data_IF_836817662305
#
_entry.id   IF_836817662305
#
_cell.length_a   1.000
_cell.length_b   1.000
_cell.length_c   1.000
_cell.angle_alpha   90.00
_cell.angle_beta   90.00
_cell.angle_gamma   90.00
#
_symmetry.space_group_name_H-M   'P 1'
#
loop_
_entity.id
_entity.type
_entity.pdbx_description
1 polymer ?
#
# COMPACT_ATOMS: atom_id res chain seq x y z
N UNK A 1 7.91 2.40 -13.11
CA UNK A 1 7.86 1.47 -12.74
C UNK A 1 9.13 1.22 -11.77
N UNK A 2 10.17 1.44 -11.92
CA UNK A 2 11.40 1.97 -11.27
C UNK A 2 11.15 2.13 -9.68
N UNK A 3 10.92 3.11 -10.12
CA UNK A 3 10.64 4.47 -8.99
C UNK A 3 9.44 3.93 -7.94
N UNK A 4 8.36 3.17 -8.63
CA UNK A 4 7.24 1.98 -7.77
C UNK A 4 7.67 1.15 -7.47
N UNK A 5 8.53 0.67 -7.46
CA UNK A 5 9.31 -0.48 -6.93
C UNK A 5 10.01 0.12 -5.65
N UNK A 6 10.72 1.25 -5.88
CA UNK A 6 11.30 1.66 -4.60
C UNK A 6 10.33 2.28 -3.48
N UNK A 7 9.60 2.75 -4.02
CA UNK A 7 8.29 3.29 -2.88
C UNK A 7 7.41 2.16 -2.43
N UNK A 8 7.43 0.94 -2.98
CA UNK A 8 6.84 -0.67 -2.62
C UNK A 8 8.21 -0.82 -1.23
N UNK A 9 9.94 -0.90 -2.41
CA UNK A 9 10.94 -1.98 -0.70
C UNK A 9 10.93 -0.82 0.76
N UNK A 10 10.82 0.32 0.27
CA UNK A 10 11.44 1.60 0.97
C UNK A 10 10.51 1.47 1.81
N UNK A 11 8.73 1.51 1.29
CA UNK A 11 7.31 1.75 2.66
C UNK A 11 7.46 0.73 3.04
N UNK A 12 7.65 -0.83 2.92
CA UNK A 12 7.67 -2.10 3.56
C UNK A 12 8.28 -2.41 4.29
N UNK A 13 9.66 -1.98 4.17
CA UNK A 13 11.05 -1.98 4.50
C UNK A 13 11.08 -1.29 6.11
N UNK A 14 11.02 -0.14 5.73
CA UNK A 14 10.76 1.00 6.62
C UNK A 14 9.67 0.88 7.91
N UNK A 15 8.29 0.41 7.37
CA UNK A 15 7.65 0.31 8.36
C UNK A 15 8.02 -0.94 8.66
N UNK A 16 8.00 -2.32 8.54
CA UNK A 16 8.73 -3.64 9.15
C UNK A 16 9.83 -3.15 10.18
N UNK A 17 10.85 -2.18 10.06
CA UNK A 17 11.95 -2.18 10.71
C UNK A 17 11.39 -1.17 11.78
N UNK A 18 10.70 -0.19 11.81
CA UNK A 18 9.69 0.57 13.09
C UNK A 18 9.06 -0.36 13.76
N UNK A 19 7.82 -1.34 13.09
CA UNK A 19 7.49 -2.06 14.18
C UNK A 19 8.03 -3.49 14.78
N UNK A 20 9.33 -3.96 13.98
CA UNK A 20 10.33 -4.99 14.53
C UNK A 20 10.94 -4.58 15.33
N UNK A 21 11.57 -3.04 15.59
CA UNK A 21 12.40 -2.11 16.55
C UNK A 21 11.82 -1.86 18.02
N UNK A 22 10.48 -1.78 17.62
CA UNK A 22 9.83 -0.62 19.09
C UNK A 22 8.41 -1.13 18.92
N UNK A 23 7.86 -2.02 18.40
CA UNK A 23 6.51 -2.51 18.67
C UNK A 23 6.69 -4.12 19.36
N UNK A 24 6.02 -4.53 19.90
CA UNK A 24 5.76 -6.14 20.63
C UNK A 24 5.42 -6.63 19.59
N UNK A 25 6.04 -7.36 18.65
CA UNK A 25 5.62 -8.13 17.15
C UNK A 25 5.56 -9.74 18.00
N UNK A 26 4.17 -10.15 17.72
CA UNK A 26 3.80 -11.23 18.28
C UNK A 26 3.78 -12.48 17.16
N UNK A 27 3.87 -12.19 16.09
CA UNK A 27 3.97 -13.09 14.22
C UNK A 27 4.62 -12.36 13.83
N UNK A 28 5.63 -12.55 13.13
CA UNK A 28 6.70 -11.74 12.17
C UNK A 28 6.28 -12.17 11.02
N UNK A 29 5.50 -13.56 10.12
CA UNK A 29 4.96 -13.50 9.16
C UNK A 29 4.06 -12.53 8.68
N UNK A 30 2.95 -12.20 9.84
CA UNK A 30 1.85 -11.61 10.09
C UNK A 30 2.32 -10.18 9.53
N UNK A 31 3.46 -9.55 10.64
CA UNK A 31 3.66 -8.07 10.32
C UNK A 31 4.62 -7.55 8.97
N UNK A 32 5.03 -8.74 8.40
CA UNK A 32 5.64 -8.61 7.09
C UNK A 32 4.67 -8.74 6.59
N UNK A 33 3.48 -9.16 6.16
CA UNK A 33 2.08 -9.38 5.62
C UNK A 33 1.94 -7.62 5.29
N UNK A 34 1.68 -7.34 6.12
CA UNK A 34 1.05 -5.72 7.33
C UNK A 34 2.13 -4.79 6.31
N UNK A 35 3.59 -4.75 6.41
CA UNK A 35 4.44 -4.35 5.91
C UNK A 35 4.03 -4.62 4.76
N UNK A 36 4.16 -5.18 4.20
CA UNK A 36 3.86 -5.63 2.07
C UNK A 36 2.66 -4.83 2.07
N UNK A 37 1.15 -5.00 2.64
CA UNK A 37 0.50 -4.18 2.76
C UNK A 37 0.66 -2.56 2.38
N UNK A 38 1.20 -2.62 3.11
CA UNK A 38 1.47 -0.43 3.19
C UNK A 38 2.44 -0.68 2.17
N UNK A 39 3.88 -0.91 2.31
CA UNK A 39 4.63 -0.64 0.72
C UNK A 39 3.80 -0.88 -0.55
N UNK A 40 2.52 -2.07 -0.80
CA UNK A 40 2.17 -1.87 -1.79
C UNK A 40 1.08 -0.57 -2.10
N UNK A 41 0.80 -0.27 -1.17
CA UNK A 41 0.06 1.18 -1.23
C UNK A 41 0.95 2.30 -1.89
N UNK A 42 2.09 2.76 -1.42
CA UNK A 42 2.82 3.64 -1.96
C UNK A 42 3.50 3.15 -3.01
N UNK A 43 3.52 2.11 -3.15
CA UNK A 43 4.30 1.65 -5.18
C UNK A 43 3.25 1.68 -5.74
N UNK A 44 1.55 1.62 -5.73
CA UNK A 44 0.65 1.31 -6.58
C UNK A 44 0.15 2.99 -6.40
N UNK A 45 -0.03 3.58 -5.44
CA UNK A 45 -0.20 5.08 -5.46
C UNK A 45 0.04 5.76 -6.40
N UNK A 46 2.08 5.62 -5.94
CA UNK A 46 3.14 6.17 -7.35
C UNK A 46 2.35 5.52 -8.60
N UNK A 47 2.42 4.33 -9.02
CA UNK A 47 2.38 4.31 -10.48
C UNK A 47 1.42 4.31 -10.79
N UNK A 48 -0.13 4.50 -10.32
CA UNK A 48 -1.13 5.18 -10.69
C UNK A 48 -1.57 6.81 -11.01
N UNK A 49 -0.39 7.35 -10.22
CA UNK A 49 -0.46 8.83 -10.14
C UNK A 49 0.51 9.36 -11.23
N UNK A 50 -0.17 8.44 -12.84
CA UNK A 50 0.01 9.10 -14.05
C UNK A 50 -1.02 9.68 -15.02
N UNK A 51 -0.76 10.24 -15.95
CA UNK A 51 -1.77 10.71 -16.76
C UNK A 51 -2.36 9.70 -17.56
N UNK A 52 -1.70 8.93 -17.83
CA UNK A 52 -1.98 7.77 -18.80
C UNK A 52 -3.24 6.68 -18.34
N UNK A 53 -3.61 6.51 -16.75
CA UNK A 53 -4.87 5.65 -15.85
C UNK A 53 -5.84 6.94 -16.24
N UNK A 54 -7.12 6.75 -16.76
CA UNK A 54 -8.15 6.67 -16.25
C UNK A 54 -8.89 6.48 -14.59
N UNK A 55 -9.51 7.53 -14.20
CA UNK A 55 -9.95 7.22 -12.76
C UNK A 55 -10.73 5.89 -12.27
N UNK A 56 -11.39 5.07 -13.44
CA UNK A 56 -11.68 3.78 -13.63
C UNK A 56 -10.40 3.17 -13.34
N UNK A 57 -9.51 3.21 -14.08
CA UNK A 57 -8.50 2.01 -14.20
C UNK A 57 -7.67 2.58 -12.48
N UNK A 58 -7.44 3.32 -11.64
CA UNK A 58 -7.08 3.73 -10.64
C UNK A 58 -7.82 2.63 -9.68
N UNK A 59 -8.68 3.39 -9.55
CA UNK A 59 -9.99 2.50 -8.53
C UNK A 59 -9.85 1.14 -9.00
N UNK A 60 -10.09 0.55 -9.81
CA UNK A 60 -10.03 -1.03 -10.40
C UNK A 60 -8.46 -1.40 -9.81
N UNK A 61 -7.83 -1.45 -10.50
CA UNK A 61 -6.66 -1.58 -9.73
C UNK A 61 -6.31 -1.28 -8.15
N UNK A 62 -6.72 -0.40 -7.25
CA UNK A 62 -6.21 -0.35 -6.19
C UNK A 62 -7.68 -1.31 -5.05
N UNK A 63 -8.70 -1.20 -5.89
CA UNK A 63 -9.77 -2.39 -5.23
C UNK A 63 -9.29 -3.78 -5.36
N UNK A 64 -9.04 -3.76 -6.59
CA UNK A 64 -8.06 -5.31 -6.81
C UNK A 64 -6.86 -5.80 -6.64
N UNK A 65 -6.40 -4.43 -5.76
CA UNK A 65 -4.85 -5.15 -4.91
C UNK A 65 -5.59 -5.22 -3.53
N UNK A 66 -6.75 -4.59 -3.29
CA UNK A 66 -7.38 -5.04 -1.23
C UNK A 66 -7.91 -6.04 -1.34
N UNK A 67 -8.15 -6.80 -2.18
CA UNK A 67 -9.48 -7.68 -2.58
C UNK A 67 -8.28 -9.01 -2.66
N UNK A 68 -6.89 -9.02 -3.40
CA UNK A 68 -5.92 -9.77 -3.29
C UNK A 68 -5.80 -9.77 -2.36
N UNK A 69 -5.03 -8.90 -1.54
CA UNK A 69 -4.39 -8.92 0.00
C UNK A 69 -5.56 -9.38 1.05
N UNK A 70 -6.44 -9.34 1.27
CA UNK A 70 -7.69 -9.71 1.75
C UNK A 70 -7.94 -11.55 1.41
N UNK A 71 -8.11 -11.80 0.30
CA UNK A 71 -7.64 -12.79 0.21
C UNK A 71 -6.41 -13.78 0.14
N UNK A 72 -5.41 -13.36 0.37
CA UNK A 72 -3.94 -13.86 0.13
C UNK A 72 -4.10 -13.85 2.25
N UNK A 73 -4.73 -13.22 2.67
CA UNK A 73 -4.21 -13.09 3.84
C UNK A 73 -5.06 -13.68 4.88
N UNK A 74 -6.44 -13.56 4.90
CA UNK A 74 -7.78 -14.69 4.95
C UNK A 74 -7.25 -16.61 4.67
N UNK A 75 -6.43 -16.70 3.88
CA UNK A 75 -5.97 -17.94 3.33
C UNK A 75 -5.25 -18.54 3.84
N UNK A 76 -3.95 -17.52 4.52
CA UNK A 76 -2.91 -17.61 5.73
C UNK A 76 -2.81 -17.54 6.87
N UNK A 77 -3.56 -16.57 7.05
CA UNK A 77 -3.63 -16.12 8.80
C UNK A 77 -5.14 -16.22 9.36
N UNK A 78 -6.23 -16.07 8.49
CA UNK A 78 -7.41 -16.10 8.94
C UNK A 78 -8.25 -14.70 8.13
N UNK A 79 -9.51 -14.73 8.08
CA UNK A 79 -9.89 -13.33 7.77
C UNK A 79 -9.82 -11.96 8.58
N UNK A 80 -10.01 -12.39 9.65
CA UNK A 80 -9.55 -11.25 11.06
C UNK A 80 -8.59 -10.57 10.94
N UNK A 81 -7.33 -11.44 10.90
CA UNK A 81 -6.32 -11.27 10.36
C UNK A 81 -5.75 -10.45 9.28
N UNK A 82 -7.00 -10.79 8.26
CA UNK A 82 -6.90 -10.10 6.63
C UNK A 82 -7.05 -8.71 6.71
N UNK A 83 -8.74 -8.44 7.61
CA UNK A 83 -8.85 -7.02 7.24
C UNK A 83 -7.92 -6.11 7.53
N UNK A 84 -6.88 -5.84 8.66
CA UNK A 84 -6.20 -5.12 8.92
C UNK A 84 -5.03 -4.48 7.62
N UNK A 85 -5.15 -5.17 6.76
CA UNK A 85 -4.21 -5.05 5.34
C UNK A 85 -4.95 -3.52 4.52
N UNK A 86 -6.21 -4.04 4.53
CA UNK A 86 -6.82 -2.89 3.86
C UNK A 86 -6.91 -1.66 4.84
N UNK A 87 -7.08 -1.73 6.12
CA UNK A 87 -6.96 -0.58 6.57
C UNK A 87 -5.42 0.37 6.20
N UNK A 88 -4.49 -0.48 6.46
CA UNK A 88 -3.19 -0.14 6.34
C UNK A 88 -2.90 0.45 4.82
N UNK A 89 -3.45 -0.14 4.27
CA UNK A 89 -3.19 -0.14 2.74
C UNK A 89 -3.69 1.60 2.26
N UNK A 90 -4.89 1.35 2.29
CA UNK A 90 -6.56 2.50 2.23
C UNK A 90 -5.73 4.10 3.09
N UNK A 91 -4.89 3.68 4.12
CA UNK A 91 -4.56 5.14 4.84
C UNK A 91 -3.42 5.18 4.15
N UNK A 92 -2.34 5.07 3.72
CA UNK A 92 -1.31 4.99 3.18
C UNK A 92 -1.61 5.53 1.45
N UNK A 93 -2.86 5.17 0.78
CA UNK A 93 -3.17 5.52 -0.94
C UNK A 93 -3.46 6.93 -0.42
N UNK A 94 -4.61 7.03 0.25
CA UNK A 94 -5.03 8.35 0.33
C UNK A 94 -4.37 9.08 0.94
N UNK A 95 -3.61 9.13 2.14
CA UNK A 95 -2.58 9.56 2.26
C UNK A 95 -1.56 10.57 1.25
N UNK A 96 -0.91 9.54 0.10
CA UNK A 96 0.13 9.85 -0.75
C UNK A 96 -1.23 11.01 -1.81
N UNK A 97 -2.41 10.37 -2.15
CA UNK A 97 -2.90 11.71 -3.20
C UNK A 97 -3.73 12.80 -2.07
N UNK A 98 -4.13 12.76 -0.74
CA UNK A 98 -3.96 14.19 -0.19
C UNK A 98 -2.22 15.10 -0.53
N UNK A 99 -1.29 14.74 0.19
CA UNK A 99 -0.44 14.87 0.02
C UNK A 99 -0.01 15.15 -1.53
N UNK A 100 -0.50 14.99 -2.84
CA UNK A 100 -0.16 15.09 -4.06
C UNK A 100 -0.99 16.61 -4.67
N UNK A 101 -2.02 16.51 -4.00
CA UNK A 101 -3.20 17.31 -4.13
C UNK A 101 -2.99 18.58 -3.47
N UNK A 102 -1.85 18.98 -2.57
CA UNK A 102 -1.85 20.04 -2.19
C UNK A 102 0.12 20.48 -3.24
N UNK A 103 0.23 19.65 -3.83
CA UNK A 103 1.54 20.42 -5.26
C UNK A 103 0.67 21.71 -6.23
N UNK A 104 1.41 21.90 -6.54
CA UNK A 104 1.23 23.61 -7.43
C UNK A 104 0.95 22.67 -9.01
N UNK A 105 1.89 21.99 -9.21
CA UNK A 105 1.74 21.68 -10.22
C UNK A 105 0.43 20.37 -10.40
N UNK A 106 -1.10 20.97 -10.46
CA UNK A 106 -1.82 19.77 -10.79
C UNK A 106 -2.20 19.32 -12.20
N UNK A 107 -1.52 18.10 -12.17
CA UNK A 107 -1.97 17.08 -12.86
C UNK A 107 -0.52 16.22 -12.60
N UNK A 108 -1.13 14.68 -12.34
CA UNK A 108 -0.66 13.62 -13.01
C UNK A 108 0.80 13.67 -13.27
N UNK A 109 1.79 12.71 -13.11
CA UNK A 109 2.93 12.52 -13.76
C UNK A 109 3.02 12.09 -15.06
N UNK A 110 3.56 13.27 -15.80
CA UNK A 110 3.72 12.80 -17.34
C UNK A 110 4.84 11.66 -17.32
#
# INVERSE_FOLDING_TARGET
MKRALIYFVLGSGIIFLINYLFMEVQDLGLELYYAIAFGLAWGLAYFLDDAKFSLLQKMGLSFGAMALLVAVGALIFSLELAIPSIIKFSTVFVAYYLFASFRGSKSLRN
#
